data_IF_492771741605
#
_entry.id   IF_492771741605
#
_cell.length_a   1.000
_cell.length_b   1.000
_cell.length_c   1.000
_cell.angle_alpha   90.00
_cell.angle_beta   90.00
_cell.angle_gamma   90.00
#
_symmetry.space_group_name_H-M   'P 1'
#
loop_
_entity.id
_entity.type
_entity.pdbx_description
1 polymer ?
#
# COMPACT_ATOMS: atom_id res chain seq x y z
N UNK A 1 42.71 27.27 -31.23
CA UNK A 1 42.78 25.80 -30.63
C UNK A 1 43.74 25.65 -29.15
N UNK A 2 44.58 27.19 -29.75
CA UNK A 2 45.87 27.44 -28.32
C UNK A 2 45.33 28.38 -27.38
N UNK A 3 44.53 28.73 -27.22
CA UNK A 3 44.42 29.84 -26.27
C UNK A 3 43.37 28.71 -24.97
N UNK A 4 43.20 27.91 -25.29
CA UNK A 4 42.31 26.27 -24.51
C UNK A 4 43.34 26.03 -23.50
N UNK A 5 44.30 25.39 -24.44
CA UNK A 5 45.21 25.11 -23.37
C UNK A 5 46.30 25.57 -22.16
N UNK A 6 46.15 26.88 -22.60
CA UNK A 6 46.87 28.15 -21.72
C UNK A 6 45.62 28.44 -20.98
N UNK A 7 44.47 28.13 -20.94
CA UNK A 7 43.27 28.41 -19.66
C UNK A 7 43.19 27.22 -18.85
N UNK A 8 43.47 26.57 -19.37
CA UNK A 8 43.64 25.10 -18.53
C UNK A 8 44.47 24.62 -17.75
N UNK A 9 45.77 25.31 -17.83
CA UNK A 9 47.23 25.12 -17.66
C UNK A 9 47.10 26.23 -16.22
N UNK A 10 46.35 26.69 -16.24
CA UNK A 10 46.52 28.28 -15.65
C UNK A 10 45.44 28.61 -14.68
N UNK A 11 44.36 27.56 -14.24
CA UNK A 11 42.99 27.49 -14.06
C UNK A 11 42.95 25.80 -12.98
N UNK A 12 44.55 25.04 -13.40
CA UNK A 12 44.60 24.07 -12.67
C UNK A 12 43.44 23.06 -12.71
N UNK A 13 42.73 23.24 -14.21
CA UNK A 13 41.81 21.81 -14.30
C UNK A 13 42.66 20.86 -14.83
N UNK A 14 41.98 19.82 -14.05
CA UNK A 14 43.18 18.50 -13.56
C UNK A 14 42.26 17.73 -14.71
N UNK A 15 42.76 16.97 -16.08
CA UNK A 15 41.89 15.74 -16.31
C UNK A 15 41.48 14.97 -15.39
N UNK A 16 39.87 14.93 -15.02
CA UNK A 16 39.38 14.03 -13.67
C UNK A 16 39.22 13.26 -14.90
N UNK A 17 39.47 12.09 -14.44
CA UNK A 17 39.50 10.32 -14.97
C UNK A 17 38.13 9.78 -15.16
N UNK A 18 38.00 9.78 -16.36
CA UNK A 18 36.47 9.61 -16.91
C UNK A 18 35.86 8.23 -15.82
N UNK A 19 36.52 7.89 -14.98
CA UNK A 19 35.93 6.81 -14.15
C UNK A 19 35.13 7.38 -13.21
N UNK A 20 35.05 8.20 -12.70
CA UNK A 20 34.16 8.84 -11.99
C UNK A 20 32.82 8.43 -12.40
N UNK A 21 32.47 8.92 -13.61
CA UNK A 21 31.28 8.51 -14.61
C UNK A 21 30.66 7.26 -14.71
N UNK A 22 31.39 6.54 -14.68
CA UNK A 22 30.85 5.18 -14.38
C UNK A 22 30.87 4.63 -13.03
N UNK A 23 30.92 5.33 -12.46
CA UNK A 23 30.14 5.22 -10.99
C UNK A 23 29.01 5.76 -10.44
N UNK A 24 29.08 6.70 -11.01
CA UNK A 24 28.20 7.72 -11.32
C UNK A 24 26.64 6.94 -12.22
N UNK A 25 27.32 6.18 -13.38
CA UNK A 25 26.43 5.41 -14.66
C UNK A 25 25.72 4.36 -13.52
N UNK A 26 26.33 3.29 -12.78
CA UNK A 26 26.15 2.34 -12.35
C UNK A 26 25.48 2.53 -11.06
N UNK A 27 25.93 3.27 -9.99
CA UNK A 27 24.85 3.66 -9.01
C UNK A 27 23.73 4.31 -9.55
N UNK A 28 23.21 4.86 -10.68
CA UNK A 28 21.93 5.23 -11.19
C UNK A 28 21.10 4.49 -11.41
N UNK A 29 21.74 3.70 -12.15
CA UNK A 29 21.37 2.26 -12.90
C UNK A 29 20.72 1.22 -11.48
N UNK A 30 21.68 0.70 -10.45
CA UNK A 30 21.87 0.22 -9.36
C UNK A 30 20.44 0.65 -8.90
N UNK A 31 20.25 2.13 -8.46
CA UNK A 31 19.29 3.05 -7.65
C UNK A 31 17.71 2.78 -8.78
N UNK A 32 17.59 3.15 -9.53
CA UNK A 32 16.52 2.74 -10.64
C UNK A 32 16.19 1.43 -10.77
N UNK A 33 16.80 0.63 -10.96
CA UNK A 33 16.20 -0.83 -10.82
C UNK A 33 16.05 -1.07 -9.56
N UNK A 34 16.12 -0.81 -8.56
CA UNK A 34 15.29 -1.17 -6.64
C UNK A 34 14.55 -0.05 -7.07
N UNK A 35 14.36 1.11 -7.55
CA UNK A 35 13.55 1.43 -7.58
C UNK A 35 11.80 0.93 -8.25
N UNK A 36 12.01 0.16 -9.79
CA UNK A 36 11.08 -0.10 -10.21
C UNK A 36 10.63 -1.09 -9.68
N UNK A 37 11.86 -2.21 -9.09
CA UNK A 37 11.21 -3.66 -8.25
C UNK A 37 10.51 -3.30 -6.90
N UNK A 38 10.60 -2.00 -6.33
CA UNK A 38 9.96 -1.69 -5.24
C UNK A 38 8.82 -0.75 -5.69
N UNK A 39 8.56 -0.45 -6.86
CA UNK A 39 7.06 0.18 -6.98
C UNK A 39 6.27 -0.95 -7.94
N UNK A 40 7.07 -1.86 -8.40
CA UNK A 40 6.33 -3.08 -8.54
C UNK A 40 5.83 -4.04 -7.20
N UNK A 41 6.38 -4.26 -6.74
CA UNK A 41 6.17 -4.84 -5.38
C UNK A 41 5.00 -4.32 -4.91
N UNK A 42 5.19 -3.13 -4.58
CA UNK A 42 4.38 -2.49 -4.01
C UNK A 42 2.64 -1.91 -4.58
N UNK A 43 3.14 -2.17 -6.05
CA UNK A 43 2.03 -1.76 -6.64
C UNK A 43 1.00 -3.31 -6.70
N UNK A 44 1.57 -4.61 -6.48
CA UNK A 44 1.00 -5.51 -6.58
C UNK A 44 1.27 -6.05 -5.06
N UNK A 45 0.22 -6.00 -3.98
CA UNK A 45 -0.07 -6.58 -3.29
C UNK A 45 -0.70 -7.67 -2.88
N UNK A 46 -0.45 -8.60 -2.14
CA UNK A 46 -1.28 -9.78 -1.88
C UNK A 46 -2.42 -9.66 -2.04
N UNK A 47 -2.49 -9.14 -0.94
CA UNK A 47 -4.14 -8.64 -0.40
C UNK A 47 -4.70 -7.34 -0.96
N UNK A 48 -5.74 -7.23 -1.58
CA UNK A 48 -6.13 -5.66 -2.17
C UNK A 48 -7.55 -5.56 -1.22
N UNK A 49 -7.62 -4.70 -0.93
CA UNK A 49 -9.12 -4.63 0.08
C UNK A 49 -10.06 -2.97 -0.38
N UNK A 50 -10.94 -2.52 -0.40
CA UNK A 50 -11.83 -1.30 -0.51
C UNK A 50 -12.55 -1.35 0.14
N UNK A 51 -13.07 -0.54 1.01
CA UNK A 51 -14.47 -0.65 1.56
C UNK A 51 -15.15 0.45 0.78
N UNK A 52 -16.06 -0.42 0.14
CA UNK A 52 -17.59 0.07 -0.76
C UNK A 52 -18.60 1.08 0.24
N UNK A 53 -18.66 0.59 1.02
CA UNK A 53 -20.46 1.51 1.64
C UNK A 53 -20.56 1.11 3.41
N UNK A 54 -20.78 1.75 3.89
CA UNK A 54 -21.48 1.35 5.25
C UNK A 54 -22.44 1.69 5.35
N UNK A 55 -23.13 1.61 6.42
CA UNK A 55 -24.84 1.82 6.97
C UNK A 55 -25.25 1.66 7.99
N UNK A 56 -25.86 2.40 8.50
CA UNK A 56 -25.73 2.53 10.23
C UNK A 56 -27.38 1.99 10.08
N UNK A 57 -27.41 0.26 10.69
CA UNK A 57 -28.92 -0.65 10.84
C UNK A 57 -29.19 0.23 12.18
N UNK A 58 -28.60 0.44 13.23
CA UNK A 58 -29.42 1.17 14.51
C UNK A 58 -28.53 1.52 15.33
N UNK A 59 -28.40 2.02 16.99
CA UNK A 59 -27.96 2.69 17.60
C UNK A 59 -26.40 1.68 18.00
N UNK A 60 -26.54 0.50 17.84
CA UNK A 60 -25.71 -0.56 18.49
C UNK A 60 -25.29 -1.47 16.85
N UNK A 61 -25.62 -0.99 15.98
CA UNK A 61 -25.06 -1.80 14.70
C UNK A 61 -24.62 -1.43 13.98
N UNK A 62 -23.85 -1.73 12.73
CA UNK A 62 -23.25 -1.24 11.68
C UNK A 62 -23.19 -2.46 9.89
N UNK A 63 -24.03 -2.15 9.26
CA UNK A 63 -23.39 -2.97 7.92
C UNK A 63 -22.18 -2.31 7.24
N UNK A 64 -21.51 -3.15 7.19
CA UNK A 64 -20.13 -2.54 6.21
C UNK A 64 -20.03 -3.51 4.96
N UNK A 65 -19.93 -3.05 3.21
CA UNK A 65 -19.44 -3.73 2.60
C UNK A 65 -18.61 -3.33 2.05
N UNK A 66 -17.52 -4.28 1.99
CA UNK A 66 -16.06 -3.93 1.15
C UNK A 66 -15.91 -5.30 0.29
N UNK A 67 -15.04 -4.53 -0.52
CA UNK A 67 -14.35 -5.93 -1.82
C UNK A 67 -13.03 -6.47 -1.00
N UNK A 68 -12.69 -7.62 -1.39
CA UNK A 68 -10.99 -8.44 -1.19
C UNK A 68 -10.68 -8.59 -2.51
N UNK A 69 -9.33 -8.92 -3.09
CA UNK A 69 -9.46 -9.56 -3.78
C UNK A 69 -7.77 -10.01 -3.51
N UNK A 70 -7.57 -11.42 -3.24
CA UNK A 70 -6.09 -12.09 -3.06
C UNK A 70 -5.63 -13.03 -3.99
N UNK A 71 -4.00 -12.47 -3.99
CA UNK A 71 -3.58 -13.81 -4.93
C UNK A 71 -3.41 -14.87 -4.72
N UNK A 72 -3.38 -15.67 -3.49
CA UNK A 72 -3.48 -17.00 -2.61
C UNK A 72 -4.78 -17.30 -2.21
N UNK A 73 -5.19 -18.48 -3.41
CA UNK A 73 -6.74 -18.87 -2.38
C UNK A 73 -6.71 -20.09 -1.94
N UNK A 74 -5.15 -20.50 -1.65
CA UNK A 74 -4.97 -21.78 -0.25
C UNK A 74 -5.13 -21.69 0.36
N UNK A 75 -5.11 -20.56 1.27
CA UNK A 75 -4.77 -19.98 2.67
C UNK A 75 -6.33 -19.15 2.94
N UNK A 76 -6.37 -19.66 4.45
CA UNK A 76 -7.24 -18.65 5.31
C UNK A 76 -6.56 -16.82 5.09
N UNK A 77 -7.93 -16.23 5.02
CA UNK A 77 -7.43 -14.78 5.26
C UNK A 77 -8.50 -14.33 5.70
N UNK A 78 -7.99 -13.03 6.70
CA UNK A 78 -9.08 -12.20 7.55
C UNK A 78 -8.79 -10.98 7.76
N UNK A 79 -9.64 -10.05 7.68
CA UNK A 79 -10.01 -8.24 7.37
C UNK A 79 -9.90 -8.20 8.99
N UNK A 80 -9.68 -7.14 9.51
CA UNK A 80 -10.05 -6.21 10.70
C UNK A 80 -10.67 -5.37 10.73
N UNK A 81 -12.20 -4.98 10.87
CA UNK A 81 -13.15 -3.90 10.77
C UNK A 81 -13.23 -3.07 11.30
N UNK A 82 -13.82 -1.87 11.79
CA UNK A 82 -13.66 -1.23 12.99
C UNK A 82 -14.68 -0.09 12.61
N UNK A 83 -15.42 -0.11 13.67
CA UNK A 83 -16.72 1.28 13.61
C UNK A 83 -16.19 1.97 14.54
N UNK A 84 -16.49 3.42 14.58
CA UNK A 84 -16.36 4.28 14.85
C UNK A 84 -17.37 5.57 15.51
N UNK A 85 -17.42 6.19 16.36
CA UNK A 85 -18.15 7.16 16.70
C UNK A 85 -18.06 8.50 16.22
N UNK A 86 -18.70 9.38 16.48
CA UNK A 86 -18.43 10.88 15.90
C UNK A 86 -16.85 11.88 16.29
N UNK A 87 -16.72 11.33 17.52
CA UNK A 87 -15.50 11.51 17.85
C UNK A 87 -14.47 10.79 17.42
N UNK A 88 -14.88 9.87 17.00
CA UNK A 88 -13.45 9.00 16.04
C UNK A 88 -13.05 8.16 16.87
N UNK A 89 -13.47 7.78 17.63
CA UNK A 89 -13.19 6.70 18.88
C UNK A 89 -13.68 5.16 18.13
N UNK A 90 -12.83 4.35 18.54
CA UNK A 90 -13.09 2.74 18.03
C UNK A 90 -14.42 2.31 19.09
N UNK A 91 -15.45 2.12 18.66
CA UNK A 91 -17.03 1.66 19.56
C UNK A 91 -17.14 0.20 19.26
N UNK A 92 -16.66 -0.54 17.79
CA UNK A 92 -16.73 -1.71 17.94
C UNK A 92 -15.54 -2.10 16.68
N UNK A 93 -15.19 -3.37 16.89
CA UNK A 93 -14.69 -3.94 15.97
C UNK A 93 -15.03 -5.54 15.87
N UNK A 94 -14.52 -6.30 14.48
CA UNK A 94 -14.47 -7.61 14.01
C UNK A 94 -13.42 -8.16 13.36
N UNK A 95 -13.35 -9.09 13.61
CA UNK A 95 -12.15 -10.06 12.47
C UNK A 95 -13.15 -10.86 11.60
N UNK A 96 -12.89 -10.51 10.38
CA UNK A 96 -14.05 -11.29 9.35
C UNK A 96 -13.37 -12.58 8.61
N UNK A 97 -13.30 -13.70 9.34
CA UNK A 97 -12.65 -14.83 8.61
C UNK A 97 -12.88 -15.28 7.77
N UNK A 98 -12.21 -15.49 6.69
CA UNK A 98 -12.51 -15.87 5.03
C UNK A 98 -11.52 -17.17 4.84
N UNK A 99 -12.43 -18.40 5.27
CA UNK A 99 -11.47 -19.37 4.76
C UNK A 99 -11.41 -19.44 3.37
N UNK A 100 -10.17 -20.42 3.01
CA UNK A 100 -9.74 -20.48 1.59
C UNK A 100 -10.53 -20.70 0.55
N UNK A 101 -11.70 -21.50 0.95
CA UNK A 101 -12.82 -22.36 0.12
C UNK A 101 -13.77 -20.95 0.18
N UNK A 102 -14.06 -20.32 0.64
CA UNK A 102 -14.84 -18.85 0.82
C UNK A 102 -14.49 -18.35 -0.69
N UNK A 103 -13.40 -17.58 -0.79
CA UNK A 103 -12.75 -16.58 -2.02
C UNK A 103 -12.87 -17.16 -3.31
N UNK A 104 -13.03 -16.60 -4.17
CA UNK A 104 -12.74 -16.64 -5.67
C UNK A 104 -11.95 -15.42 -6.07
N UNK A 105 -11.38 -16.37 -7.24
CA UNK A 105 -10.30 -15.46 -8.14
C UNK A 105 -11.24 -13.73 -8.71
N UNK A 106 -10.33 -12.87 -8.35
CA UNK A 106 -10.79 -11.67 -8.79
C UNK A 106 -11.08 -10.85 -7.78
N UNK A 107 -12.46 -10.01 -7.87
CA UNK A 107 -12.85 -9.25 -6.98
C UNK A 107 -14.14 -10.42 -5.84
N UNK A 108 -13.85 -10.28 -4.70
CA UNK A 108 -14.99 -10.35 -3.51
C UNK A 108 -15.64 -9.51 -3.00
N UNK A 109 -17.07 -9.37 -3.19
CA UNK A 109 -18.10 -8.64 -2.34
C UNK A 109 -18.30 -9.25 -0.63
N UNK A 110 -18.00 -8.70 0.49
CA UNK A 110 -18.78 -9.31 1.46
C UNK A 110 -19.23 -8.30 2.05
N UNK A 111 -20.27 -8.22 2.85
CA UNK A 111 -20.96 -7.41 3.79
C UNK A 111 -21.23 -8.18 4.90
N UNK A 112 -20.90 -7.08 6.32
CA UNK A 112 -21.07 -7.89 7.53
C UNK A 112 -21.24 -6.63 8.16
N UNK A 113 -22.30 -7.25 9.62
CA UNK A 113 -22.58 -6.21 10.34
C UNK A 113 -21.51 -6.24 11.86
N UNK A 114 -21.81 -5.21 12.36
CA UNK A 114 -20.83 -4.70 13.59
C UNK A 114 -21.54 -4.48 14.69
N UNK A 115 -21.24 -5.05 15.63
CA UNK A 115 -22.36 -4.67 17.02
C UNK A 115 -21.37 -3.90 17.94
N UNK A 116 -21.73 -2.37 18.42
CA UNK A 116 -21.39 -1.29 18.70
C UNK A 116 -22.08 -1.39 20.20
N UNK A 117 -20.82 -0.51 20.87
CA UNK A 117 -21.58 -0.18 22.39
C UNK A 117 -22.38 1.42 22.27
N UNK A 118 -21.68 2.08 21.36
CA UNK A 118 -22.14 3.76 21.44
C UNK A 118 -22.85 3.63 19.41
N UNK A 119 -23.45 4.42 19.22
CA UNK A 119 -23.79 4.86 18.00
C UNK A 119 -22.85 5.27 17.25
N UNK A 120 -23.27 4.30 16.31
CA UNK A 120 -21.74 4.47 15.03
C UNK A 120 -22.26 5.06 14.01
N UNK A 121 -21.38 5.99 13.17
CA UNK A 121 -21.19 6.80 12.54
C UNK A 121 -20.39 6.55 11.17
N UNK A 122 -19.68 5.75 11.48
CA UNK A 122 -18.26 5.43 10.32
C UNK A 122 -18.07 4.15 11.10
N UNK A 123 -17.37 3.21 9.63
CA UNK A 123 -16.49 2.11 9.47
C UNK A 123 -15.72 2.53 9.03
N UNK A 124 -14.09 1.27 8.97
CA UNK A 124 -12.99 1.24 7.82
C UNK A 124 -12.56 -0.02 8.30
N UNK A 125 -11.60 -0.54 6.84
CA UNK A 125 -11.01 -1.36 7.07
C UNK A 125 -9.84 -1.22 8.08
N UNK A 126 -9.34 -1.88 9.13
CA UNK A 126 -7.64 -1.63 9.58
C UNK A 126 -6.78 -2.30 8.62
N UNK A 127 -6.86 -3.66 8.49
CA UNK A 127 -6.00 -4.79 8.00
C UNK A 127 -6.49 -5.58 7.30
N UNK A 128 -6.16 -6.27 6.51
CA UNK A 128 -6.29 -7.36 5.77
C UNK A 128 -5.38 -8.55 5.59
N UNK A 129 -5.20 -9.49 5.99
CA UNK A 129 -4.19 -10.56 5.96
C UNK A 129 -4.41 -11.62 4.74
#
# INVERSE_FOLDING_TARGET
MLASARLRQRYGIKEEKRSWLWLAIISLLAAGTWFIWSAVNAANPDVRYELLSFEVVNDQSISVTYSISVKDLNIDHSCAIVARDIDKNTIGEISDLMPASSLKSGVNIRTIEIATRLSPVNAGITSCQ
#
